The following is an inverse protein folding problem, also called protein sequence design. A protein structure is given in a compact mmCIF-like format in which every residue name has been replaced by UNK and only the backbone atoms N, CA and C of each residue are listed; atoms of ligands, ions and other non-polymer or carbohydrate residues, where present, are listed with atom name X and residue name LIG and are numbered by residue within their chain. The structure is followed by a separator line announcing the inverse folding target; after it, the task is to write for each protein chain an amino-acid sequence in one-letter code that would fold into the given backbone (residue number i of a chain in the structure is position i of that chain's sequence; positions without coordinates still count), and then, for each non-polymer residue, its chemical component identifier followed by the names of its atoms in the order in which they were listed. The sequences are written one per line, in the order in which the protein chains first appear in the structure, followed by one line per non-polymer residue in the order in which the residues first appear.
data_IF_779049347564
#
_entry.id   IF_779049347564
#
_cell.length_a   1.000
_cell.length_b   1.000
_cell.length_c   1.000
_cell.angle_alpha   90.00
_cell.angle_beta   90.00
_cell.angle_gamma   90.00
#
_symmetry.space_group_name_H-M   'P 1'
#
loop_
_entity.id
_entity.type
_entity.pdbx_description
1 polymer ?
#
# COMPACT_ATOMS: atom_id res chain seq x y z
N UNK A 1 4.59 -3.62 -33.17
CA UNK A 1 6.09 -3.40 -33.07
C UNK A 1 6.20 -1.76 -33.23
N UNK A 2 4.99 -0.90 -33.68
CA UNK A 2 5.16 0.29 -34.06
C UNK A 2 4.87 1.51 -33.27
N UNK A 3 4.53 0.67 -32.00
CA UNK A 3 4.23 1.80 -30.48
C UNK A 3 4.83 1.48 -29.35
N UNK A 4 5.91 0.91 -29.19
CA UNK A 4 6.76 0.52 -28.25
C UNK A 4 7.67 1.78 -27.77
N UNK A 5 7.79 3.02 -28.79
CA UNK A 5 8.80 4.39 -28.42
C UNK A 5 7.30 5.26 -28.37
N UNK A 6 6.55 5.19 -28.51
CA UNK A 6 5.37 6.06 -28.67
C UNK A 6 4.94 6.29 -27.22
N UNK A 7 5.25 7.24 -26.61
CA UNK A 7 4.22 7.78 -25.24
C UNK A 7 2.88 8.20 -25.86
N UNK A 8 1.95 7.65 -25.34
CA UNK A 8 0.60 7.59 -26.01
C UNK A 8 0.49 9.49 -25.80
N UNK A 9 0.46 10.24 -27.19
CA UNK A 9 0.39 11.49 -27.28
C UNK A 9 -1.00 11.79 -27.13
N UNK A 10 -2.24 11.19 -26.81
CA UNK A 10 -3.55 11.37 -26.90
C UNK A 10 -3.74 10.93 -25.31
N UNK A 11 -4.87 12.01 -24.70
CA UNK A 11 -5.31 11.76 -23.52
C UNK A 11 -5.92 10.19 -23.29
N UNK A 12 -6.95 10.07 -24.46
CA UNK A 12 -7.58 8.81 -25.02
C UNK A 12 -6.27 7.39 -24.01
N UNK A 13 -5.44 7.09 -25.14
CA UNK A 13 -4.54 6.37 -24.84
C UNK A 13 -3.75 6.14 -23.27
N UNK A 14 -3.41 7.40 -22.37
CA UNK A 14 -3.36 7.44 -21.59
C UNK A 14 -4.49 6.69 -20.14
N UNK A 15 -5.82 7.35 -21.02
CA UNK A 15 -6.92 7.05 -19.93
C UNK A 15 -7.19 5.19 -19.75
N UNK A 16 -7.16 4.86 -21.16
CA UNK A 16 -7.04 3.16 -21.21
C UNK A 16 -6.14 2.65 -20.30
N UNK A 17 -4.81 3.13 -20.18
CA UNK A 17 -4.05 2.67 -19.03
C UNK A 17 -4.49 2.73 -17.80
N UNK A 18 -4.85 4.11 -17.30
CA UNK A 18 -5.68 4.16 -16.16
C UNK A 18 -6.30 3.36 -15.69
N UNK A 19 -7.67 3.42 -16.68
CA UNK A 19 -8.70 2.55 -16.63
C UNK A 19 -8.48 1.51 -16.46
N UNK A 20 -7.77 0.28 -16.74
CA UNK A 20 -7.65 -0.74 -16.76
C UNK A 20 -6.61 -0.97 -15.73
N UNK A 21 -5.69 0.11 -14.84
CA UNK A 21 -5.01 -0.26 -13.82
C UNK A 21 -6.82 0.06 -12.47
N UNK A 22 -7.83 0.62 -12.56
CA UNK A 22 -8.68 0.84 -11.72
C UNK A 22 -9.48 -0.80 -12.50
N UNK A 23 -10.00 -1.25 -13.11
CA UNK A 23 -10.16 -2.09 -13.72
C UNK A 23 -10.28 -3.69 -12.84
N UNK A 24 -8.29 -3.64 -13.18
CA UNK A 24 -7.52 -4.40 -12.16
C UNK A 24 -8.52 -5.35 -10.72
N UNK A 25 -8.65 -3.91 -10.33
CA UNK A 25 -9.73 -4.16 -8.87
C UNK A 25 -10.81 -4.47 -8.56
N UNK A 26 -11.77 -3.84 -9.57
CA UNK A 26 -13.02 -4.25 -9.86
C UNK A 26 -12.66 -5.60 -10.00
N UNK A 27 -12.04 -6.22 -10.57
CA UNK A 27 -12.34 -7.91 -11.08
C UNK A 27 -11.82 -8.80 -9.89
N UNK A 28 -10.61 -8.28 -9.08
CA UNK A 28 -10.33 -8.87 -8.18
C UNK A 28 -11.53 -8.64 -6.80
N UNK A 29 -11.93 -8.08 -6.94
CA UNK A 29 -13.25 -8.13 -6.24
C UNK A 29 -14.35 -8.84 -6.42
N UNK A 30 -14.54 -8.57 -7.68
CA UNK A 30 -15.66 -9.67 -8.48
C UNK A 30 -15.28 -10.79 -8.24
N UNK A 31 -13.92 -11.38 -8.54
CA UNK A 31 -13.62 -12.95 -8.22
C UNK A 31 -13.84 -12.97 -6.50
N UNK A 32 -13.38 -11.93 -6.51
CA UNK A 32 -13.77 -12.51 -4.38
C UNK A 32 -15.06 -12.74 -4.20
N UNK A 33 -15.84 -11.99 -4.73
CA UNK A 33 -17.47 -12.22 -4.46
C UNK A 33 -18.09 -13.52 -5.34
N UNK A 34 -17.39 -13.57 -6.17
CA UNK A 34 -18.50 -15.27 -7.38
C UNK A 34 -17.59 -16.42 -6.73
N UNK A 35 -16.54 -16.38 -6.11
CA UNK A 35 -15.88 -17.72 -6.15
C UNK A 35 -16.39 -17.98 -4.30
N UNK A 36 -16.32 -17.08 -3.57
CA UNK A 36 -16.82 -17.12 -1.99
C UNK A 36 -15.42 -16.97 -1.83
N UNK A 37 -14.65 -15.88 -1.99
CA UNK A 37 -13.02 -16.26 -1.73
C UNK A 37 -13.04 -15.18 0.11
N UNK A 38 -12.10 -15.53 0.37
CA UNK A 38 -11.25 -15.00 1.83
C UNK A 38 -11.21 -13.63 1.59
N UNK A 39 -12.08 -12.48 2.24
CA UNK A 39 -11.91 -10.67 2.01
C UNK A 39 -10.58 -10.81 2.30
N UNK A 40 -9.51 -11.04 2.88
CA UNK A 40 -8.34 -11.05 2.87
C UNK A 40 -7.57 -11.02 1.98
N UNK A 41 -7.72 -12.05 1.00
CA UNK A 41 -7.31 -12.29 -0.30
C UNK A 41 -7.12 -10.76 -1.34
N UNK A 42 -8.21 -9.60 -0.88
CA UNK A 42 -7.75 -8.23 -1.31
C UNK A 42 -6.95 -8.04 -0.68
N UNK A 43 -6.19 -8.24 0.09
CA UNK A 43 -4.88 -7.58 0.56
C UNK A 43 -3.54 -8.77 0.80
N UNK A 44 -4.00 -9.46 0.12
CA UNK A 44 -2.53 -10.66 0.51
C UNK A 44 -2.49 -11.60 -0.88
N UNK A 45 -2.98 -11.59 -1.84
CA UNK A 45 -3.39 -11.99 -3.29
C UNK A 45 -1.67 -11.83 -3.95
N UNK A 46 -1.26 -12.44 -4.71
CA UNK A 46 -0.01 -12.14 -5.63
C UNK A 46 -1.32 -12.20 -6.61
N UNK A 47 -2.33 -12.21 -6.90
CA UNK A 47 -3.09 -12.41 -8.38
C UNK A 47 -3.29 -11.25 -9.03
N UNK A 48 -3.05 -10.67 -10.08
CA UNK A 48 -3.54 -9.51 -10.96
C UNK A 48 -4.06 -9.71 -12.26
N UNK A 49 -4.79 -9.07 -12.54
CA UNK A 49 -5.80 -8.79 -13.48
C UNK A 49 -4.84 -7.94 -14.66
N UNK A 50 -4.10 -8.73 -16.12
CA UNK A 50 -3.55 -7.46 -17.05
C UNK A 50 -4.82 -7.90 -18.47
N UNK A 51 -4.74 -6.51 -19.18
CA UNK A 51 -5.29 -6.54 -20.15
C UNK A 51 -3.69 -6.10 -21.39
N UNK A 52 -4.58 -6.18 -22.73
CA UNK A 52 -3.77 -5.72 -23.76
C UNK A 52 -2.91 -4.17 -23.33
N UNK A 53 -3.55 -3.33 -22.95
CA UNK A 53 -2.72 -1.92 -22.31
C UNK A 53 -2.21 -2.23 -21.31
N UNK A 54 -2.71 -3.02 -20.34
CA UNK A 54 -1.79 -2.83 -18.99
C UNK A 54 -0.19 -3.87 -19.43
N UNK A 55 -0.50 -4.92 -20.48
CA UNK A 55 0.66 -5.73 -21.01
C UNK A 55 1.49 -4.94 -21.36
N UNK A 56 0.65 -4.06 -22.60
CA UNK A 56 1.79 -2.55 -23.17
C UNK A 56 2.66 -2.18 -22.12
N UNK A 57 1.87 -1.45 -21.58
CA UNK A 57 2.10 -0.58 -20.36
C UNK A 57 3.52 -1.50 -19.69
N UNK A 58 2.98 -2.26 -18.88
CA UNK A 58 4.40 -3.40 -18.04
C UNK A 58 5.99 -3.28 -19.05
N UNK A 59 5.37 -3.45 -19.91
CA UNK A 59 6.53 -3.88 -20.98
C UNK A 59 7.36 -2.62 -21.64
N UNK A 60 6.64 -1.83 -21.89
CA UNK A 60 7.39 -0.54 -22.64
C UNK A 60 7.04 0.88 -21.79
N UNK A 61 6.67 1.18 -21.00
CA UNK A 61 6.15 2.56 -19.78
C UNK A 61 6.50 2.45 -19.34
N UNK A 62 7.02 1.89 -18.38
CA UNK A 62 7.08 1.84 -16.94
C UNK A 62 8.44 3.40 -16.64
N UNK A 63 9.40 3.47 -17.50
CA UNK A 63 10.13 4.32 -17.34
C UNK A 63 9.16 6.08 -17.55
N UNK A 64 8.77 6.54 -16.64
CA UNK A 64 8.40 7.83 -17.01
C UNK A 64 8.32 9.00 -16.54
N UNK A 65 9.00 10.18 -16.53
CA UNK A 65 9.69 11.14 -16.11
C UNK A 65 8.92 11.47 -14.80
N UNK A 66 7.75 11.37 -14.60
CA UNK A 66 7.10 12.30 -13.16
C UNK A 66 6.67 11.14 -12.30
N UNK A 67 6.45 9.79 -12.30
CA UNK A 67 5.96 8.60 -12.09
C UNK A 67 6.66 7.00 -12.43
N UNK A 68 7.97 6.86 -11.89
CA UNK A 68 8.78 5.91 -12.36
C UNK A 68 8.02 4.31 -11.75
N UNK A 69 7.81 3.56 -12.44
CA UNK A 69 7.49 2.04 -12.49
C UNK A 69 8.67 0.90 -12.50
N UNK A 70 10.02 2.11 -12.50
CA UNK A 70 11.22 1.24 -13.29
C UNK A 70 11.91 0.86 -12.26
N UNK A 71 12.50 -0.08 -11.39
CA UNK A 71 11.88 -1.57 -12.41
C UNK A 71 10.70 -1.88 -11.78
N UNK A 72 10.14 -2.48 -13.20
CA UNK A 72 9.01 -2.82 -13.15
C UNK A 72 8.44 -3.76 -11.63
N UNK A 73 7.41 -3.92 -10.96
CA UNK A 73 7.14 -4.85 -9.70
C UNK A 73 6.36 -6.21 -10.28
N UNK A 74 6.47 -6.27 -11.62
CA UNK A 74 6.45 -7.68 -12.15
C UNK A 74 7.52 -7.90 -13.27
N UNK A 75 7.21 -9.59 -13.15
CA UNK A 75 8.15 -10.05 -14.26
C UNK A 75 7.22 -9.77 -15.20
N UNK A 76 7.73 -9.06 -16.63
CA UNK A 76 7.49 -8.37 -17.40
C UNK A 76 7.14 -9.58 -18.67
N UNK A 77 8.25 -10.91 -18.51
CA UNK A 77 8.82 -12.54 -19.29
C UNK A 77 6.89 -13.01 -18.92
N UNK A 78 6.70 -13.22 -17.87
CA UNK A 78 5.88 -14.12 -17.46
C UNK A 78 3.96 -13.26 -17.92
N UNK A 79 4.24 -12.16 -18.58
CA UNK A 79 2.95 -11.68 -19.41
C UNK A 79 2.56 -12.14 -20.25
N UNK A 80 1.09 -12.46 -20.73
CA UNK A 80 0.66 -12.66 -21.79
C UNK A 80 0.88 -11.79 -22.98
N UNK A 81 1.11 -12.93 -24.32
CA UNK A 81 0.75 -11.88 -25.55
C UNK A 81 0.06 -11.68 -25.71
N UNK A 82 -0.63 -9.82 -25.57
CA UNK A 82 -1.49 -9.06 -25.58
C UNK A 82 -1.30 -8.30 -26.05
N UNK A 83 -2.18 -7.81 -27.56
CA UNK A 83 -2.15 -6.68 -28.54
C UNK A 83 -2.73 -5.63 -27.71
N UNK A 84 -2.21 -4.08 -28.00
CA UNK A 84 -2.66 -3.13 -26.87
C UNK A 84 -4.01 -2.83 -27.07
N UNK A 85 -4.92 -3.03 -28.15
CA UNK A 85 -6.04 -3.11 -28.62
C UNK A 85 -7.17 -4.34 -28.05
N UNK A 86 -6.32 -5.27 -27.06
CA UNK A 86 -6.87 -6.16 -26.03
C UNK A 86 -7.44 -5.90 -25.04
N UNK A 87 -8.46 -4.69 -25.30
CA UNK A 87 -8.70 -4.08 -24.16
C UNK A 87 -9.76 -4.73 -22.94
N UNK A 88 -10.97 -5.77 -23.77
CA UNK A 88 -11.78 -6.37 -23.00
C UNK A 88 -11.17 -7.80 -23.06
N UNK A 89 -9.69 -8.44 -23.25
CA UNK A 89 -9.32 -9.76 -23.01
C UNK A 89 -8.19 -9.15 -21.30
N UNK A 90 -9.19 -10.07 -20.60
CA UNK A 90 -8.57 -10.14 -18.76
C UNK A 90 -8.30 -11.45 -19.05
N UNK A 91 -6.77 -11.31 -18.60
CA UNK A 91 -5.90 -12.39 -18.16
C UNK A 91 -5.47 -12.56 -16.51
N UNK A 92 -5.78 -13.18 -15.59
CA UNK A 92 -5.24 -13.42 -14.81
C UNK A 92 -4.08 -13.73 -14.36
N UNK A 93 -2.93 -12.86 -13.37
CA UNK A 93 -0.93 -13.46 -13.89
C UNK A 93 -1.13 -13.58 -11.89
N UNK A 94 -0.25 -14.44 -11.90
CA UNK A 94 0.44 -14.74 -10.69
C UNK A 94 2.38 -14.25 -10.45
N UNK A 95 1.58 -12.89 -9.76
CA UNK A 95 2.93 -12.22 -9.36
C UNK A 95 3.82 -13.17 -8.04
N UNK A 96 4.95 -12.18 -8.02
CA UNK A 96 6.05 -12.67 -6.92
C UNK A 96 5.42 -12.64 -5.51
N UNK A 97 5.98 -13.08 -4.10
CA UNK A 97 5.60 -13.34 -3.07
C UNK A 97 5.40 -12.11 -2.50
N UNK A 98 5.89 -10.91 -2.84
CA UNK A 98 6.15 -9.87 -2.28
C UNK A 98 4.91 -8.60 -2.76
N UNK A 99 3.69 -9.32 -3.84
CA UNK A 99 3.03 -8.70 -3.72
C UNK A 99 1.76 -8.63 -2.46
N UNK A 100 0.71 -7.69 -2.41
CA UNK A 100 -0.29 -7.18 -1.24
C UNK A 100 -1.45 -6.84 -1.42
N UNK A 101 -1.99 -7.78 -2.98
CA UNK A 101 -3.17 -7.39 -3.48
C UNK A 101 -3.74 -5.91 -3.61
N UNK A 102 -4.43 -5.40 -3.44
CA UNK A 102 -4.99 -3.76 -3.38
C UNK A 102 -3.77 -3.14 -3.10
N UNK A 103 -2.99 -3.22 -1.83
CA UNK A 103 -1.96 -2.88 -1.48
C UNK A 103 -0.87 -2.78 -1.93
N UNK A 104 -0.48 -3.41 -3.04
CA UNK A 104 0.19 -3.36 -4.05
C UNK A 104 -0.09 -2.73 -5.42
N UNK A 105 -1.64 -2.92 -5.23
CA UNK A 105 -1.87 -2.49 -7.36
C UNK A 105 -1.44 -1.16 -7.72
N UNK A 106 -1.21 -1.12 -8.97
CA UNK A 106 -0.56 0.39 -9.04
C UNK A 106 -1.45 1.59 -8.67
N UNK A 107 -3.32 1.23 -9.07
CA UNK A 107 -3.98 2.41 -8.66
C UNK A 107 -3.55 3.00 -6.94
N UNK A 108 -3.34 1.74 -6.23
CA UNK A 108 -3.30 2.14 -4.94
C UNK A 108 -1.58 2.86 -4.54
N UNK A 109 -0.61 2.16 -4.96
CA UNK A 109 0.93 2.92 -5.18
C UNK A 109 1.11 4.32 -5.61
N UNK A 110 -0.02 4.72 -7.00
CA UNK A 110 0.17 5.83 -7.64
C UNK A 110 -0.94 7.00 -6.66
N UNK A 111 -1.80 6.28 -6.08
CA UNK A 111 -2.78 7.26 -5.29
C UNK A 111 -2.35 8.01 -4.24
N UNK A 112 -1.35 6.91 -3.42
CA UNK A 112 -0.76 7.36 -2.29
C UNK A 112 0.60 7.50 -2.54
N UNK A 113 0.80 8.60 -2.75
CA UNK A 113 2.78 8.52 -3.62
C UNK A 113 3.58 8.17 -2.33
N UNK A 114 3.39 8.41 -1.20
CA UNK A 114 4.58 8.40 0.17
C UNK A 114 4.14 6.74 0.55
N UNK A 115 5.09 6.53 1.65
CA UNK A 115 5.33 5.40 2.25
C UNK A 115 4.16 6.08 3.68
N UNK A 116 4.50 6.59 3.98
CA UNK A 116 3.36 7.63 5.31
C UNK A 116 1.72 7.74 4.47
N UNK A 117 1.68 7.86 3.39
CA UNK A 117 0.45 8.16 2.94
C UNK A 117 -0.55 7.09 2.83
N UNK A 118 -0.12 5.73 2.10
CA UNK A 118 -0.25 4.67 2.05
C UNK A 118 -0.45 3.70 3.79
N UNK A 119 0.53 3.71 4.72
CA UNK A 119 -0.36 3.66 5.72
C UNK A 119 -1.20 4.53 6.22
N UNK A 120 -1.75 5.61 6.26
CA UNK A 120 -2.40 6.22 6.50
C UNK A 120 -3.96 5.81 6.28
N UNK A 121 -4.18 5.77 4.80
CA UNK A 121 -4.83 5.40 3.80
C UNK A 121 -5.28 3.77 4.49
N UNK A 122 -4.41 2.79 4.50
CA UNK A 122 -4.76 1.65 5.35
C UNK A 122 -5.50 1.75 6.82
N UNK A 123 -5.02 2.50 7.84
CA UNK A 123 -5.56 2.96 9.00
C UNK A 123 -6.52 3.37 9.25
N UNK A 124 -6.75 4.61 7.74
CA UNK A 124 -8.34 4.99 7.91
C UNK A 124 -9.55 3.84 7.75
N UNK A 125 -8.99 3.68 6.11
CA UNK A 125 -9.67 2.71 5.48
C UNK A 125 -10.17 1.35 5.93
N UNK A 126 -9.14 0.57 7.04
CA UNK A 126 -9.44 -0.44 7.05
C UNK A 126 -8.96 -0.90 8.45
N UNK A 127 -8.72 -0.07 9.14
CA UNK A 127 -8.70 0.08 10.27
C UNK A 127 -9.59 1.34 11.29
N UNK A 128 -10.11 1.53 10.55
CA UNK A 128 -11.40 2.91 10.62
C UNK A 128 -10.57 3.85 11.94
N UNK A 129 -9.16 4.10 12.10
CA UNK A 129 -8.39 4.57 12.83
C UNK A 129 -7.38 5.82 12.07
N UNK A 130 -8.12 7.23 12.23
CA UNK A 130 -7.34 8.29 11.65
C UNK A 130 -6.22 8.36 12.55
N UNK A 131 -4.85 8.74 11.71
CA UNK A 131 -4.05 10.30 12.56
C UNK A 131 -4.66 10.90 12.72
N UNK A 132 -5.29 11.30 13.95
CA UNK A 132 -5.79 12.99 14.87
C UNK A 132 -4.63 13.51 15.86
N UNK A 133 -4.50 14.46 15.63
CA UNK A 133 -4.16 15.13 16.78
C UNK A 133 -4.84 15.51 17.89
N UNK A 134 -4.23 15.18 19.22
CA UNK A 134 -5.33 15.17 20.64
C UNK A 134 -6.03 16.54 20.39
N UNK A 135 -7.25 16.30 20.78
CA UNK A 135 -7.91 17.36 21.28
C UNK A 135 -7.61 18.58 21.57
N UNK A 136 -6.90 18.95 22.81
CA UNK A 136 -5.99 20.07 22.88
C UNK A 136 -4.96 20.31 22.22
N UNK A 137 -4.92 19.79 20.71
CA UNK A 137 -3.77 20.44 20.10
C UNK A 137 -2.39 19.75 20.13
N UNK A 138 -1.29 19.77 19.24
CA UNK A 138 -0.10 19.12 19.47
C UNK A 138 1.20 20.62 20.68
N UNK A 139 1.71 20.13 21.76
CA UNK A 139 2.29 21.00 22.53
C UNK A 139 3.69 21.52 21.45
N UNK A 140 3.37 23.05 21.83
CA UNK A 140 4.66 23.30 21.00
C UNK A 140 5.53 23.45 21.93
N UNK A 141 6.83 22.75 21.61
CA UNK A 141 8.04 22.31 22.58
C UNK A 141 9.09 23.62 21.59
N UNK A 142 10.03 24.20 22.18
CA UNK A 142 10.86 25.21 21.99
C UNK A 142 11.62 24.23 21.46
N UNK A 143 12.53 24.34 20.68
CA UNK A 143 14.12 23.19 19.80
C UNK A 143 13.66 21.78 19.41
N UNK A 144 12.26 21.49 19.12
CA UNK A 144 11.94 20.22 19.33
C UNK A 144 11.99 20.11 17.38
N UNK A 145 12.10 21.22 16.98
CA UNK A 145 12.49 21.03 14.87
C UNK A 145 13.82 20.38 15.08
N UNK A 146 14.66 20.48 16.02
CA UNK A 146 16.12 20.05 16.22
C UNK A 146 16.45 18.81 15.44
N UNK A 147 14.86 17.58 16.43
CA UNK A 147 15.05 16.16 16.47
C UNK A 147 14.80 15.62 15.06
N UNK A 148 15.84 14.95 13.94
CA UNK A 148 15.06 14.57 12.79
C UNK A 148 14.47 13.75 12.83
N UNK A 149 14.62 12.59 13.68
CA UNK A 149 13.41 11.48 14.15
C UNK A 149 11.95 11.64 14.63
N UNK A 150 10.96 11.96 13.65
CA UNK A 150 9.65 12.24 14.08
C UNK A 150 9.00 11.08 15.21
N UNK A 151 9.60 9.90 14.96
CA UNK A 151 8.85 9.02 16.18
C UNK A 151 8.89 9.42 17.49
N UNK A 152 10.23 10.37 17.91
CA UNK A 152 11.12 10.79 19.44
C UNK A 152 10.45 12.31 19.02
N UNK A 153 10.51 12.95 18.07
CA UNK A 153 10.53 14.49 18.32
C UNK A 153 9.76 14.78 18.74
N UNK A 154 9.28 15.65 20.28
CA UNK A 154 8.13 16.59 20.99
C UNK A 154 7.50 17.00 19.67
N UNK A 155 6.03 16.55 20.41
CA UNK A 155 4.81 17.09 19.29
C UNK A 155 4.55 15.82 18.48
N UNK A 156 5.17 15.56 17.87
CA UNK A 156 5.04 14.56 16.70
C UNK A 156 5.13 13.04 16.49
N UNK A 157 5.81 12.53 18.03
CA UNK A 157 5.73 11.62 18.59
C UNK A 157 4.35 10.56 18.68
N UNK A 158 3.36 11.46 18.91
CA UNK A 158 2.28 11.13 19.33
C UNK A 158 1.17 10.38 18.13
N UNK A 159 1.52 10.65 16.87
CA UNK A 159 1.36 10.02 15.81
C UNK A 159 2.76 8.95 14.74
N UNK A 160 3.81 9.93 15.08
CA UNK A 160 4.78 9.15 14.23
C UNK A 160 5.52 7.80 14.60
N UNK A 161 5.20 7.53 16.48
CA UNK A 161 5.52 6.64 16.83
C UNK A 161 4.95 5.44 16.55
N UNK A 162 3.45 5.69 15.54
CA UNK A 162 2.88 4.52 14.97
C UNK A 162 3.05 4.59 13.71
N UNK A 163 2.83 5.53 12.56
CA UNK A 163 2.97 5.87 11.45
C UNK A 163 4.08 5.25 11.11
N UNK A 164 5.68 5.67 11.45
CA UNK A 164 6.72 5.42 10.75
C UNK A 164 6.69 3.59 10.48
N UNK A 165 6.30 2.93 11.70
CA UNK A 165 6.50 1.57 11.65
C UNK A 165 5.44 0.81 10.87
N UNK A 166 4.07 1.83 10.33
CA UNK A 166 3.22 1.35 9.63
C UNK A 166 3.97 1.37 8.48
N UNK A 167 4.33 2.33 8.26
CA UNK A 167 4.67 3.22 6.73
C UNK A 167 5.61 2.36 6.00
N UNK A 168 7.01 1.99 6.77
CA UNK A 168 7.45 0.87 6.53
C UNK A 168 7.13 -0.54 5.57
N UNK A 169 5.97 -0.85 5.96
CA UNK A 169 5.30 -1.87 5.33
C UNK A 169 5.67 -1.99 3.33
N UNK A 170 5.81 -0.49 2.88
CA UNK A 170 6.04 -0.24 1.45
C UNK A 170 7.31 0.56 1.65
N UNK A 171 8.61 -0.01 2.19
CA UNK A 171 9.95 0.29 2.27
C UNK A 171 10.62 -0.19 1.22
N UNK A 172 9.90 -0.97 0.55
CA UNK A 172 10.73 -1.39 -0.81
C UNK A 172 9.78 -1.45 -2.01
N UNK A 173 8.72 -0.38 -1.74
CA UNK A 173 8.07 -0.23 -2.98
C UNK A 173 8.19 1.74 -2.96
N UNK A 174 8.89 1.85 -4.58
CA UNK A 174 9.43 3.36 -4.62
C UNK A 174 8.05 4.50 -3.97
N UNK A 175 8.59 5.35 -3.52
CA UNK A 175 7.73 6.33 -3.47
C UNK A 175 7.51 7.15 -4.72
N UNK A 176 6.66 7.85 -4.96
CA UNK A 176 6.20 9.08 -6.12
C UNK A 176 5.88 8.02 -7.43
N UNK A 177 5.69 6.39 -7.19
CA UNK A 177 5.78 5.57 -8.26
C UNK A 177 5.09 3.82 -7.77
N UNK A 178 5.38 3.02 -8.44
CA UNK A 178 5.16 1.67 -7.98
C UNK A 178 6.27 0.87 -8.29
N UNK A 179 7.62 1.14 -8.36
CA UNK A 179 8.37 0.39 -8.53
C UNK A 179 8.94 -0.34 -7.22
N UNK A 180 8.95 -1.97 -7.71
CA UNK A 180 9.80 -2.71 -6.66
C UNK A 180 10.76 -2.21 -6.45
N UNK A 181 11.45 -2.57 -4.92
CA UNK A 181 12.78 -2.19 -4.57
C UNK A 181 13.27 -3.71 -4.33
N UNK A 182 13.50 -4.58 -5.28
CA UNK A 182 14.29 -6.05 -4.89
C UNK A 182 15.73 -5.84 -4.71
N UNK A 183 15.71 -6.74 -3.18
CA UNK A 183 16.82 -6.99 -2.36
C UNK A 183 18.00 -7.40 -3.22
N UNK A 184 18.24 -7.71 -3.99
CA UNK A 184 19.51 -8.23 -5.07
C UNK A 184 19.73 -7.03 -5.53
N UNK A 185 19.44 -6.11 -6.12
CA UNK A 185 19.56 -4.26 -7.09
C UNK A 185 19.58 -3.43 -6.07
N UNK A 186 18.70 -3.93 -4.73
CA UNK A 186 18.98 -2.58 -3.45
C UNK A 186 18.96 -3.21 -2.33
N UNK A 187 20.50 -3.81 -1.79
CA UNK A 187 20.24 -4.57 -0.61
C UNK A 187 19.98 -3.04 0.54
N UNK A 188 19.54 -3.40 1.60
CA UNK A 188 19.33 -2.63 2.76
C UNK A 188 20.32 -1.58 3.37
N UNK A 189 21.77 -1.66 2.96
CA UNK A 189 22.76 -1.23 2.70
C UNK A 189 23.55 -0.93 1.69
N UNK A 190 24.05 -0.33 0.41
CA UNK A 190 24.71 -0.26 -0.60
C UNK A 190 26.47 0.36 -0.29
N UNK A 191 27.94 -0.35 -0.04
CA UNK A 191 28.76 0.60 0.00
C UNK A 191 29.37 1.15 -1.15
N UNK A 192 28.33 1.50 -2.60
CA UNK A 192 28.66 2.59 -3.60
C UNK A 192 28.24 3.54 -3.57
N UNK A 193 26.86 3.30 -2.43
CA UNK A 193 26.03 4.70 -2.33
C UNK A 193 26.53 5.48 -0.84
N UNK A 194 27.42 4.65 -0.15
CA UNK A 194 27.86 5.30 1.22
C UNK A 194 29.16 5.71 0.75
N UNK A 195 30.03 5.10 -0.32
CA UNK A 195 31.12 5.54 -0.90
C UNK A 195 31.05 7.36 -1.70
N UNK A 196 29.91 7.38 -2.37
CA UNK A 196 29.77 8.64 -3.15
C UNK A 196 29.27 10.07 -1.60
N UNK A 197 28.37 9.35 -0.60
CA UNK A 197 27.79 9.97 0.17
C UNK A 197 29.42 10.76 1.24
N UNK A 198 30.34 9.61 1.32
CA UNK A 198 31.25 9.81 2.05
C UNK A 198 32.19 11.13 1.30
N UNK A 199 32.47 10.37 0.33
CA UNK A 199 34.15 11.07 -0.69
C UNK A 199 33.42 12.06 -1.53
N UNK A 200 32.81 12.91 -1.29
CA UNK A 200 32.53 13.90 -2.13
C UNK A 200 32.52 13.27 -3.87
N UNK A 201 32.56 12.14 -3.94
CA UNK A 201 32.34 11.79 -5.32
C UNK A 201 30.82 11.97 -6.15
N UNK A 202 29.96 12.41 -7.12
CA UNK A 202 29.21 12.47 -7.58
C UNK A 202 28.12 10.86 -7.22
N UNK A 203 27.03 11.18 -6.49
CA UNK A 203 26.58 10.17 -6.63
C UNK A 203 25.40 9.52 -7.71
N UNK A 204 25.57 8.49 -7.89
CA UNK A 204 24.65 8.14 -9.32
C UNK A 204 23.04 8.00 -9.05
N UNK A 205 21.97 8.29 -9.81
CA UNK A 205 20.79 8.39 -10.07
C UNK A 205 20.12 7.17 -8.93
N UNK A 206 20.80 6.07 -9.29
CA UNK A 206 20.52 4.85 -8.21
C UNK A 206 20.20 5.61 -6.75
N UNK A 207 21.16 5.84 -6.32
CA UNK A 207 22.04 6.46 -4.85
C UNK A 207 21.10 7.31 -4.34
N UNK A 208 20.74 8.78 -5.15
CA UNK A 208 20.14 10.13 -4.77
C UNK A 208 19.01 9.39 -5.18
N UNK A 209 18.73 8.61 -5.61
CA UNK A 209 16.67 8.18 -5.40
C UNK A 209 16.14 7.31 -4.63
N UNK A 210 17.00 6.12 -3.75
CA UNK A 210 16.28 5.35 -3.24
C UNK A 210 17.54 5.36 -1.94
N UNK A 211 18.48 6.08 -1.84
CA UNK A 211 19.62 5.59 -1.12
C UNK A 211 19.71 6.99 0.03
N UNK A 212 19.74 6.95 1.25
CA UNK A 212 20.32 8.27 1.69
C UNK A 212 21.42 8.19 1.51
N UNK A 213 22.23 9.97 0.89
CA UNK A 213 23.17 10.12 0.50
C UNK A 213 23.78 11.49 1.29
N UNK A 214 22.63 12.05 1.82
CA UNK A 214 23.09 13.21 2.45
C UNK A 214 22.82 13.02 4.07
N UNK A 215 23.32 13.59 5.42
CA UNK A 215 22.79 13.66 5.92
C UNK A 215 23.35 15.47 6.64
N UNK A 216 21.37 15.76 7.00
CA UNK A 216 21.59 17.58 7.61
C UNK A 216 21.99 17.60 8.87
N UNK A 217 21.82 16.31 9.73
CA UNK A 217 22.23 16.44 11.28
C UNK A 217 22.87 15.19 11.65
N UNK A 218 23.93 14.90 12.51
CA UNK A 218 24.53 14.17 12.71
C UNK A 218 24.63 12.90 13.03
N UNK A 219 23.11 12.77 13.43
CA UNK A 219 22.58 11.63 13.45
C UNK A 219 21.65 10.99 12.59
N UNK A 220 21.52 11.42 11.49
CA UNK A 220 21.48 10.61 9.95
C UNK A 220 23.13 9.98 9.49
N UNK A 221 23.99 10.67 9.74
CA UNK A 221 25.07 10.29 9.59
C UNK A 221 25.47 8.77 9.38
N UNK A 222 24.65 7.71 10.32
CA UNK A 222 25.43 6.39 10.48
C UNK A 222 24.29 5.41 9.19
N UNK A 223 23.21 6.49 8.98
CA UNK A 223 22.15 5.91 7.77
C UNK A 223 23.17 6.33 6.46
N UNK A 224 24.05 7.23 6.21
CA UNK A 224 24.60 6.80 5.22
C UNK A 224 24.75 5.62 4.08
N UNK A 225 24.53 5.28 3.30
CA UNK A 225 24.34 4.18 2.28
C UNK A 225 23.37 3.49 2.52
N UNK A 226 22.59 3.56 3.62
CA UNK A 226 21.12 2.51 3.76
C UNK A 226 20.36 2.71 2.91
N UNK A 227 19.37 2.13 2.46
CA UNK A 227 17.75 2.65 1.82
C UNK A 227 17.44 3.69 2.61
N UNK A 228 16.67 4.14 1.85
CA UNK A 228 15.98 5.41 2.92
C UNK A 228 14.58 4.92 3.66
N UNK A 229 14.01 3.83 3.40
CA UNK A 229 13.20 3.51 4.13
C UNK A 229 13.65 2.77 5.57
N UNK A 230 15.34 2.68 5.98
CA UNK A 230 15.85 2.59 6.95
C UNK A 230 16.28 3.37 7.65
N UNK A 231 15.71 4.35 7.31
CA UNK A 231 16.00 6.26 7.54
C UNK A 231 15.22 6.24 9.24
N UNK A 232 16.35 6.14 10.49
CA UNK A 232 15.66 6.16 11.92
C UNK A 232 14.65 4.82 12.05
N UNK A 233 15.28 3.91 11.27
CA UNK A 233 14.48 2.39 11.80
C UNK A 233 14.77 1.44 13.07
N UNK A 234 13.97 1.62 13.57
CA UNK A 234 14.26 0.25 14.97
C UNK A 234 14.45 -0.79 14.77
N UNK A 235 15.42 -1.46 15.06
CA UNK A 235 15.62 -2.73 14.61
C UNK A 235 14.76 -3.52 14.87
N UNK A 236 13.53 -3.72 15.86
CA UNK A 236 12.39 -4.68 15.80
C UNK A 236 11.63 -4.03 14.59
N UNK A 237 11.73 -3.25 13.70
CA UNK A 237 10.96 -2.60 13.05
C UNK A 237 11.48 -2.56 11.49
N UNK A 238 12.63 -3.48 11.13
CA UNK A 238 13.57 -3.38 9.96
C UNK A 238 12.38 -4.59 9.35
N UNK A 239 12.22 -5.93 9.24
CA UNK A 239 11.45 -6.36 9.18
C UNK A 239 10.25 -6.50 9.18
N UNK A 240 9.57 -5.22 8.83
CA UNK A 240 8.22 -4.63 8.36
C UNK A 240 8.74 -3.90 6.82
N UNK A 241 9.55 -3.74 6.39
CA UNK A 241 10.38 -3.33 5.30
C UNK A 241 10.19 -4.25 3.69
N UNK A 242 10.93 -5.76 4.67
CA UNK A 242 11.19 -6.82 3.59
C UNK A 242 9.72 -7.58 3.93
N UNK A 243 9.18 -8.13 4.59
CA UNK A 243 7.67 -8.64 4.73
C UNK A 243 6.19 -7.95 4.02
N UNK A 244 6.57 -6.84 3.99
CA UNK A 244 5.86 -6.07 3.28
C UNK A 244 4.64 -5.53 3.61
N UNK A 245 3.51 -5.00 3.17
CA UNK A 245 2.19 -4.87 3.15
C UNK A 245 0.93 -6.24 3.97
N UNK A 246 1.84 -7.60 3.75
CA UNK A 246 1.20 -8.29 3.76
C UNK A 246 1.27 -8.62 5.16
N UNK A 247 2.47 -8.36 5.80
CA UNK A 247 2.87 -8.52 7.17
C UNK A 247 1.51 -7.55 8.32
N UNK A 248 1.72 -6.66 7.27
CA UNK A 248 0.73 -5.29 8.24
C UNK A 248 -0.86 -5.82 8.34
N UNK A 249 -1.41 -6.25 7.28
CA UNK A 249 -2.35 -6.73 7.29
C UNK A 249 -2.52 -7.93 8.34
N UNK A 250 -1.88 -9.25 8.41
CA UNK A 250 -1.73 -10.14 9.62
C UNK A 250 -1.73 -9.79 10.71
N UNK A 251 -0.95 -8.52 10.88
CA UNK A 251 -0.71 -8.21 12.59
C UNK A 251 -1.89 -7.51 13.26
N UNK A 252 -2.57 -7.27 12.06
CA UNK A 252 -3.72 -6.80 12.70
C UNK A 252 -5.52 -7.39 12.80
N UNK A 253 -5.34 -8.44 12.25
CA UNK A 253 -6.56 -9.63 12.51
C UNK A 253 -6.25 -9.77 14.11
N UNK A 254 -4.84 -9.94 14.77
CA UNK A 254 -4.19 -9.98 15.95
C UNK A 254 -5.19 -9.47 17.09
N UNK A 255 -5.14 -8.26 16.82
CA UNK A 255 -6.30 -7.22 17.79
C UNK A 255 -7.38 -7.17 17.38
N UNK A 256 -8.26 -7.62 16.27
CA UNK A 256 -9.43 -7.83 15.59
C UNK A 256 -9.89 -6.28 15.29
N UNK A 257 -9.01 -5.14 14.66
CA UNK A 257 -9.32 -3.96 14.34
C UNK A 257 -9.74 -3.90 12.92
N UNK A 258 -9.48 -4.91 11.89
CA UNK A 258 -9.33 -4.78 10.68
C UNK A 258 -10.82 -5.53 10.15
N UNK A 259 -11.20 -6.64 11.23
CA UNK A 259 -12.53 -6.99 10.89
C UNK A 259 -13.87 -6.07 11.44
N UNK A 260 -13.62 -5.89 12.70
CA UNK A 260 -14.56 -4.70 13.36
C UNK A 260 -14.67 -3.69 12.34
N UNK A 261 -13.68 -3.04 12.11
CA UNK A 261 -13.92 -2.18 10.10
C UNK A 261 -14.14 -2.87 9.55
N UNK A 262 -13.64 -3.43 8.90
CA UNK A 262 -14.80 -4.29 7.55
C UNK A 262 -16.00 -4.27 8.26
N UNK A 263 -16.44 -4.87 9.06
CA UNK A 263 -17.85 -5.13 9.46
C UNK A 263 -18.75 -3.60 9.81
N UNK A 264 -18.22 -2.77 10.52
CA UNK A 264 -18.86 -1.53 10.73
C UNK A 264 -18.99 -1.24 9.11
N UNK A 265 -17.95 -0.84 8.50
CA UNK A 265 -18.12 -0.17 7.10
C UNK A 265 -19.28 -0.79 6.07
N UNK A 266 -19.13 -1.81 5.82
CA UNK A 266 -20.56 -2.59 5.67
C UNK A 266 -22.08 -2.46 5.92
N UNK A 267 -21.90 -2.34 7.66
CA UNK A 267 -23.23 -1.87 8.07
C UNK A 267 -23.70 -0.58 8.11
N UNK A 268 -22.75 0.40 7.73
CA UNK A 268 -23.07 1.76 7.66
C UNK A 268 -23.35 1.85 6.09
N UNK A 269 -22.90 1.40 5.48
CA UNK A 269 -23.06 1.08 3.90
C UNK A 269 -24.75 0.60 3.44
N UNK A 270 -24.94 -0.34 4.01
CA UNK A 270 -26.36 -0.96 3.86
C UNK A 270 -27.15 -0.22 4.70
N UNK A 271 -27.36 -0.12 5.96
CA UNK A 271 -27.77 1.06 6.85
C UNK A 271 -28.24 2.89 6.02
N UNK A 272 -27.22 2.93 5.01
CA UNK A 272 -27.66 4.38 4.68
C UNK A 272 -27.04 5.56 5.89
N UNK A 273 -26.56 5.16 6.75
CA UNK A 273 -25.54 5.62 8.08
C UNK A 273 -24.84 5.55 8.40
N UNK A 274 -24.53 6.07 9.84
CA UNK A 274 -23.53 5.88 10.59
C UNK A 274 -23.67 5.06 11.88
N UNK A 275 -22.82 4.22 11.54
CA UNK A 275 -23.36 3.13 13.28
C UNK A 275 -23.14 4.50 14.97
N UNK A 276 -23.98 4.02 15.40
CA UNK A 276 -23.85 4.71 16.79
C UNK A 276 -23.27 4.07 17.98
N UNK A 277 -22.88 4.52 18.63
CA UNK A 277 -21.95 4.36 19.97
C UNK A 277 -23.07 2.69 20.19
N UNK A 278 -24.27 2.71 20.28
CA UNK A 278 -24.80 1.43 20.87
C UNK A 278 -24.92 0.34 20.28
N UNK A 279 -24.47 0.59 19.07
CA UNK A 279 -24.62 -0.83 18.21
C UNK A 279 -23.73 -1.33 17.51
N UNK A 280 -22.50 -1.02 19.03
CA UNK A 280 -21.51 -1.99 19.12
C UNK A 280 -21.19 -3.77 19.60
N UNK A 281 -22.39 -3.74 19.67
CA UNK A 281 -22.29 -4.96 19.88
C UNK A 281 -22.99 -5.92 18.33
N UNK A 282 -23.80 -5.32 17.97
CA UNK A 282 -24.12 -5.59 16.39
C UNK A 282 -22.63 -5.91 15.39
N UNK A 283 -21.44 -4.74 15.86
CA UNK A 283 -20.28 -5.18 15.08
C UNK A 283 -19.63 -6.03 15.68
N UNK A 284 -19.72 -6.80 16.92
CA UNK A 284 -18.94 -7.27 17.66
C UNK A 284 -19.28 -8.78 17.28
N UNK A 285 -20.40 -9.01 17.38
CA UNK A 285 -21.71 -10.33 17.22
C UNK A 285 -20.73 -10.75 15.50
N UNK A 286 -21.43 -10.06 15.04
CA UNK A 286 -20.75 -10.07 13.12
C UNK A 286 -19.46 -10.07 12.99
N UNK A 287 -18.78 -9.63 13.62
CA UNK A 287 -17.28 -10.06 13.67
C UNK A 287 -16.59 -11.51 13.71
N UNK A 288 -17.13 -11.69 14.48
CA UNK A 288 -17.32 -13.20 15.18
C UNK A 288 -17.73 -13.86 13.68
N UNK A 289 -18.51 -13.74 13.42
CA UNK A 289 -19.39 -14.73 12.30
C UNK A 289 -18.59 -14.51 11.37
N UNK A 290 -17.93 -13.62 10.60
CA UNK A 290 -17.11 -12.98 9.66
C UNK A 290 -16.09 -13.84 9.96
N UNK A 291 -14.99 -13.71 10.69
CA UNK A 291 -13.80 -14.87 11.20
C UNK A 291 -14.57 -16.39 11.34
N UNK A 292 -15.67 -16.40 11.63
CA UNK A 292 -15.92 -17.82 11.64
C UNK A 292 -16.73 -18.45 10.68
N UNK A 293 -16.55 -17.72 9.28
CA UNK A 293 -16.80 -17.93 8.05
C UNK A 293 -15.16 -18.21 7.12
N UNK A 294 -13.89 -17.51 7.69
CA UNK A 294 -13.19 -17.54 7.47
C UNK A 294 -12.85 -16.26 6.42
N UNK A 295 -13.55 -15.33 7.06
CA UNK A 295 -13.75 -14.01 5.97
C UNK A 295 -14.90 -13.82 4.95
N UNK A 296 -15.61 -14.71 4.89
CA UNK A 296 -16.13 -14.63 3.24
C UNK A 296 -16.96 -13.32 3.66
N UNK A 297 -17.11 -12.86 2.21
CA UNK A 297 -18.05 -11.22 2.68
C UNK A 297 -19.45 -11.66 2.29
N UNK A 298 -19.96 -12.81 1.82
CA UNK A 298 -21.11 -13.18 1.57
C UNK A 298 -21.59 -13.65 2.53
N UNK A 299 -21.57 -14.49 3.97
CA UNK A 299 -21.09 -14.14 5.32
C UNK A 299 -21.47 -13.21 5.66
N UNK A 300 -20.22 -12.36 5.66
CA UNK A 300 -20.67 -10.78 6.67
C UNK A 300 -21.90 -10.46 5.96
N UNK A 301 -22.50 -10.06 4.84
CA UNK A 301 -23.36 -9.09 4.22
C UNK A 301 -24.94 -9.99 4.72
N UNK A 302 -24.55 -11.33 4.97
CA UNK A 302 -25.58 -12.17 5.05
C UNK A 302 -26.20 -11.94 6.45
N UNK A 303 -24.68 -12.40 7.64
CA UNK A 303 -25.32 -11.90 9.28
C UNK A 303 -25.27 -10.52 9.20
N UNK A 304 -25.37 -9.27 8.86
CA UNK A 304 -25.77 -7.83 8.70
C UNK A 304 -27.31 -8.01 8.71
N UNK A 305 -27.90 -8.65 7.39
CA UNK A 305 -29.22 -8.37 7.13
C UNK A 305 -30.02 -9.31 7.74
N UNK A 306 -29.48 -10.09 8.36
CA UNK A 306 -30.29 -11.05 9.13
C UNK A 306 -29.88 -10.38 10.66
N UNK A 307 -29.31 -9.52 11.89
CA UNK A 307 -29.06 -9.54 12.55
C UNK A 307 -30.49 -8.62 13.08
N UNK A 308 -31.00 -8.81 14.10
CA UNK A 308 -31.89 -8.20 15.07
C UNK A 308 -32.11 -6.97 14.85
N UNK A 309 -30.75 -6.19 14.71
CA UNK A 309 -30.42 -4.30 15.05
C UNK A 309 -31.13 -4.21 13.39
N UNK A 310 -30.63 -4.72 12.77
CA UNK A 310 -30.66 -4.34 11.05
C UNK A 310 -32.08 -4.24 10.48
N UNK A 311 -32.88 -5.46 10.97
CA UNK A 311 -34.42 -5.48 10.85
C UNK A 311 -35.36 -4.33 11.46
N UNK A 312 -34.88 -3.93 12.92
CA UNK A 312 -35.63 -3.08 14.01
C UNK A 312 -35.50 -1.27 12.92
N UNK A 313 -34.85 -1.13 11.86
CA UNK A 313 -34.21 0.02 11.16
C UNK A 313 -35.87 -0.25 10.30
N UNK A 314 -36.90 0.35 10.66
CA UNK A 314 -37.95 0.54 9.96
C UNK A 314 -38.14 2.18 9.94
#
# INVERSE_FOLDING_TARGET
PALRNCMPGGSTQLRMITDAMVKDIDLRVAELVETDGSYLDLFTSAGVWVNGPLVHYWRYLTAFPRMSMSPAPIDVDRLPDLAFTDVDTWVKVQMGPEQAGILTSPAFLLRFQTNRARANRFYNSFLCQAFNAPSGGIPVVAGAAAEPDLQIRAGCEYCHALLEPAASHWGRWGERGASRLAEDAFPPFDDSCELCATSGLPCSRRCQDFYVTQAFDDREAPYLGWLKSYLFRRPEHEHYVEEGPKLLVYSTLVDGRFERCAVRTAAEHLLGRALDKGEDALVDDVAREFIASGYKYRALVKALVTHPTYRRVR
#
